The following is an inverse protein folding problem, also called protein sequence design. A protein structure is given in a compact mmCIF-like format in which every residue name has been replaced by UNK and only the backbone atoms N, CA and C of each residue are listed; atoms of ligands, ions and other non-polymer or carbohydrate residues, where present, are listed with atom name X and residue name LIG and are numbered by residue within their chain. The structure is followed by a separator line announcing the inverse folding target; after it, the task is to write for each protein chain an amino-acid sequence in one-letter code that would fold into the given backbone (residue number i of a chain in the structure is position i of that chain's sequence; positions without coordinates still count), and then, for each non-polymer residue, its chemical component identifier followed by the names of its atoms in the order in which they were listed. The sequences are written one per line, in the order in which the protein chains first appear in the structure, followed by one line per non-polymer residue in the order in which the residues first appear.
data_IF_737086097756
#
_entry.id   IF_737086097756
#
_cell.length_a   1.000
_cell.length_b   1.000
_cell.length_c   1.000
_cell.angle_alpha   90.00
_cell.angle_beta   90.00
_cell.angle_gamma   90.00
#
_symmetry.space_group_name_H-M   'P 1'
#
loop_
_entity.id
_entity.type
_entity.pdbx_description
1 polymer ?
#
# COMPACT_ATOMS: atom_id res chain seq x y z
N UNK A 1 -4.52 11.32 -10.61
CA UNK A 1 -5.36 10.40 -10.25
C UNK A 1 -6.13 10.92 -9.12
N UNK A 2 -7.13 10.81 -8.23
CA UNK A 2 -7.45 10.98 -7.11
C UNK A 2 -7.14 9.27 -6.04
N UNK A 3 -6.60 9.76 -5.56
CA UNK A 3 -6.64 8.55 -4.24
C UNK A 3 -6.68 8.54 -2.72
N UNK A 4 -7.34 7.89 -2.40
CA UNK A 4 -7.45 8.00 -0.79
C UNK A 4 -5.79 7.45 -0.42
N UNK A 5 -5.35 7.83 1.10
CA UNK A 5 -4.02 7.30 1.37
C UNK A 5 -4.80 5.78 1.95
N UNK A 6 -5.52 5.33 2.16
CA UNK A 6 -5.88 4.01 2.76
C UNK A 6 -5.47 3.47 1.14
N UNK A 7 -5.73 3.73 0.00
CA UNK A 7 -5.89 2.80 -1.23
C UNK A 7 -4.27 2.68 -1.56
N UNK A 8 -3.57 3.86 -1.71
CA UNK A 8 -1.92 3.88 -1.44
C UNK A 8 -1.55 2.85 -0.48
N UNK A 9 -1.93 2.72 0.39
CA UNK A 9 -1.53 1.93 2.01
C UNK A 9 -1.85 0.64 1.38
N UNK A 10 -2.80 0.02 1.00
CA UNK A 10 -3.23 -1.28 0.78
C UNK A 10 -2.54 -1.71 -0.35
N UNK A 11 -2.17 -0.60 -1.94
CA UNK A 11 -1.54 -0.96 -2.95
C UNK A 11 -0.23 -1.38 -2.95
N UNK A 12 0.61 -0.37 -1.76
CA UNK A 12 2.07 -0.84 -1.60
C UNK A 12 2.54 -2.71 -1.74
N UNK A 13 2.11 -3.33 -0.42
CA UNK A 13 2.59 -4.90 -0.66
C UNK A 13 2.23 -5.69 -1.53
N UNK A 14 1.06 -5.34 -1.92
CA UNK A 14 0.78 -5.95 -3.14
C UNK A 14 1.56 -5.90 -5.04
N UNK A 15 1.33 -4.60 -4.89
CA UNK A 15 2.67 -4.18 -5.53
C UNK A 15 4.07 -4.27 -5.69
N UNK A 16 4.49 -4.75 -4.24
CA UNK A 16 5.49 -5.18 -4.21
C UNK A 16 6.02 -6.75 -5.01
N UNK A 17 4.68 -7.38 -4.23
CA UNK A 17 4.57 -8.80 -4.72
C UNK A 17 4.86 -8.83 -6.83
N UNK A 18 3.89 -8.00 -6.95
CA UNK A 18 4.12 -7.93 -8.69
C UNK A 18 5.47 -7.53 -9.23
N UNK A 19 5.67 -6.63 -8.84
CA UNK A 19 7.40 -6.03 -8.58
C UNK A 19 8.73 -7.49 -8.91
N UNK A 20 8.00 -8.62 -7.62
CA UNK A 20 9.03 -9.79 -7.53
C UNK A 20 9.13 -10.58 -9.01
N UNK A 21 8.34 -10.51 -9.30
CA UNK A 21 8.16 -11.33 -10.96
C UNK A 21 8.68 -11.24 -12.11
N UNK A 22 8.74 -12.26 -12.81
CA UNK A 22 9.13 -12.00 -14.07
C UNK A 22 8.53 -11.81 -14.58
N UNK A 23 8.32 -10.09 -15.45
CA UNK A 23 7.54 -9.79 -16.30
C UNK A 23 7.89 -9.30 -17.84
N UNK A 24 7.19 -9.27 -18.50
CA UNK A 24 7.65 -8.70 -19.94
C UNK A 24 8.21 -7.05 -19.54
N UNK A 25 9.39 -6.50 -20.52
CA UNK A 25 9.86 -5.28 -20.12
C UNK A 25 8.95 -3.91 -19.87
N UNK A 26 7.76 -3.63 -21.07
CA UNK A 26 7.39 -2.92 -20.39
C UNK A 26 6.48 -2.99 -19.81
N UNK A 27 5.92 -3.86 -18.84
CA UNK A 27 5.16 -4.31 -17.95
C UNK A 27 5.90 -3.81 -16.49
N UNK A 28 7.37 -4.38 -16.43
CA UNK A 28 8.27 -4.20 -15.15
C UNK A 28 8.22 -3.01 -15.02
N UNK A 29 8.74 -2.24 -16.07
CA UNK A 29 8.87 -0.89 -16.28
C UNK A 29 7.58 0.16 -15.57
N UNK A 30 6.76 0.06 -16.41
CA UNK A 30 5.44 0.41 -16.08
C UNK A 30 5.06 0.40 -14.58
N UNK A 31 5.48 -0.54 -13.47
CA UNK A 31 4.98 -0.86 -12.61
C UNK A 31 6.16 -0.46 -11.45
N UNK A 32 7.67 -0.98 -12.06
CA UNK A 32 8.40 0.58 -10.83
C UNK A 32 8.01 1.43 -11.23
N UNK A 33 7.83 2.24 -12.27
CA UNK A 33 7.44 3.60 -12.47
C UNK A 33 6.35 3.77 -11.61
N UNK A 34 5.39 2.92 -11.91
CA UNK A 34 4.10 3.52 -10.90
C UNK A 34 4.30 3.00 -9.38
N UNK A 35 5.18 2.35 -8.80
CA UNK A 35 5.69 2.15 -7.30
C UNK A 35 6.73 3.20 -6.47
N UNK A 36 7.29 3.67 -7.93
CA UNK A 36 8.11 4.94 -7.59
C UNK A 36 7.37 5.91 -6.74
N UNK A 37 6.31 6.21 -7.80
CA UNK A 37 5.53 7.86 -7.68
C UNK A 37 4.33 7.51 -6.00
N UNK A 38 3.97 6.44 -6.25
CA UNK A 38 2.86 5.78 -4.68
C UNK A 38 3.94 5.74 -3.88
N UNK A 39 5.39 5.53 -3.68
CA UNK A 39 6.44 5.02 -3.13
C UNK A 39 6.01 6.97 -1.89
N UNK A 40 6.55 7.67 -2.44
CA UNK A 40 6.59 9.27 -2.18
C UNK A 40 5.36 9.46 -1.00
N UNK A 41 4.24 9.53 -1.52
CA UNK A 41 2.95 9.24 -0.83
C UNK A 41 3.00 7.94 0.25
N UNK A 42 3.58 6.89 0.10
CA UNK A 42 3.33 5.73 0.85
C UNK A 42 4.74 6.03 1.92
N UNK A 43 5.76 6.64 2.05
CA UNK A 43 6.50 7.07 2.50
C UNK A 43 6.17 8.43 3.67
N UNK A 44 5.45 9.14 3.38
CA UNK A 44 5.01 10.43 3.92
C UNK A 44 3.64 9.83 4.98
N UNK A 45 2.79 8.74 4.43
CA UNK A 45 1.85 7.95 5.06
C UNK A 45 2.30 7.10 6.63
N UNK A 46 3.06 6.72 6.33
CA UNK A 46 3.78 5.51 7.28
C UNK A 46 4.60 6.45 8.21
N UNK A 47 5.35 7.85 7.66
CA UNK A 47 5.40 8.80 8.85
C UNK A 47 4.70 8.82 9.79
N UNK A 48 3.18 9.24 8.89
CA UNK A 48 2.15 10.06 10.51
C UNK A 48 1.49 8.83 10.79
N UNK A 49 1.45 7.45 10.48
CA UNK A 49 0.70 6.40 11.48
C UNK A 49 2.23 6.33 12.08
N UNK A 50 3.32 5.66 12.04
CA UNK A 50 4.12 5.56 12.94
C UNK A 50 4.59 6.99 14.16
N UNK A 51 4.19 8.14 13.38
CA UNK A 51 3.85 9.21 14.96
C UNK A 51 2.35 9.22 15.42
N UNK A 52 1.00 8.29 15.44
CA UNK A 52 0.16 7.95 15.68
C UNK A 52 0.44 7.19 16.80
N UNK A 53 1.10 5.57 16.51
CA UNK A 53 1.71 4.53 17.12
C UNK A 53 2.73 5.16 18.21
N UNK A 54 3.26 6.03 18.12
CA UNK A 54 3.98 6.41 19.50
C UNK A 54 3.54 7.22 20.30
N UNK A 55 2.44 8.32 19.57
CA UNK A 55 1.99 8.74 20.67
C UNK A 55 0.76 7.79 21.46
N UNK A 56 0.11 6.84 20.43
CA UNK A 56 -1.31 5.79 21.16
C UNK A 56 -1.08 4.76 21.74
N UNK A 57 -0.07 4.13 21.64
CA UNK A 57 0.95 3.07 21.75
C UNK A 57 1.69 3.01 23.17
N UNK A 58 1.49 1.56 23.53
CA UNK A 58 2.70 1.10 24.73
C UNK A 58 3.85 0.59 24.53
N UNK A 59 5.11 0.77 24.92
CA UNK A 59 5.79 -0.10 24.34
C UNK A 59 6.15 -1.88 25.44
N UNK A 60 6.12 -2.66 24.29
CA UNK A 60 6.10 -4.09 24.88
C UNK A 60 7.16 -4.27 26.12
N UNK A 61 6.69 -4.90 27.01
CA UNK A 61 7.19 -5.60 28.89
C UNK A 61 8.47 -5.84 28.10
N UNK A 62 8.81 -6.68 27.45
CA UNK A 62 10.07 -7.71 27.07
C UNK A 62 10.59 -6.54 25.58
N UNK A 63 10.24 -5.90 25.10
CA UNK A 63 10.83 -4.85 24.27
C UNK A 63 10.54 -3.47 24.23
N UNK A 64 11.24 -2.79 24.79
CA UNK A 64 10.73 -1.28 25.13
C UNK A 64 10.82 -0.67 23.89
N UNK A 65 11.18 -0.78 22.81
CA UNK A 65 12.02 -0.60 21.37
C UNK A 65 10.42 -0.87 20.73
N UNK A 66 9.80 -1.59 21.09
CA UNK A 66 8.36 -2.27 20.19
C UNK A 66 7.43 -1.40 20.79
N UNK A 67 6.60 -0.78 19.66
CA UNK A 67 5.36 -0.02 20.60
C UNK A 67 4.31 -0.32 19.67
N UNK A 68 2.72 -0.68 20.75
CA UNK A 68 2.00 -1.57 19.49
C UNK A 68 0.59 -0.99 20.58
N UNK A 69 -0.60 -0.01 19.66
CA UNK A 69 -1.70 0.07 20.36
C UNK A 69 -2.44 -0.87 20.62
N UNK A 70 -2.87 -1.20 21.61
CA UNK A 70 -3.75 -2.03 22.15
C UNK A 70 -5.15 -1.78 21.79
N UNK A 71 -5.68 -3.27 21.95
CA UNK A 71 -6.88 -3.03 21.18
C UNK A 71 -8.05 -2.74 22.24
N UNK A 72 -7.58 -3.34 23.61
CA UNK A 72 -8.80 -2.77 24.45
C UNK A 72 -8.01 -1.88 25.05
N UNK A 73 -6.89 -1.05 25.07
CA UNK A 73 -6.90 0.46 25.94
C UNK A 73 -7.60 1.38 25.41
N UNK A 74 -7.54 2.31 26.53
CA UNK A 74 -8.04 3.57 26.56
C UNK A 74 -7.80 4.62 25.04
N UNK A 75 -6.86 4.30 24.96
CA UNK A 75 -5.96 4.87 24.00
C UNK A 75 -6.55 4.48 22.39
N UNK A 76 -7.24 3.50 22.11
CA UNK A 76 -7.58 2.63 20.79
C UNK A 76 -8.17 3.40 20.13
N UNK A 77 -9.70 3.72 20.13
CA UNK A 77 -10.52 4.44 20.01
C UNK A 77 -9.84 6.09 19.03
N UNK A 78 -8.57 6.87 19.99
CA UNK A 78 -8.29 8.01 19.69
C UNK A 78 -7.76 7.53 18.65
N UNK A 79 -6.70 6.65 18.78
CA UNK A 79 -6.10 6.40 17.33
C UNK A 79 -6.43 6.02 16.17
N UNK A 80 -7.41 5.06 16.17
CA UNK A 80 -8.61 4.61 15.05
C UNK A 80 -9.17 6.49 14.40
N UNK A 81 -9.85 6.72 15.01
CA UNK A 81 -9.72 8.15 14.74
C UNK A 81 -8.78 8.83 13.89
N UNK A 82 -7.82 8.86 14.60
CA UNK A 82 -6.91 9.96 14.44
C UNK A 82 -5.81 9.36 12.72
N UNK A 83 -6.28 7.70 12.68
CA UNK A 83 -5.76 6.67 11.64
C UNK A 83 -6.67 6.42 10.74
N UNK A 84 -7.90 6.79 11.11
CA UNK A 84 -9.09 6.76 9.62
C UNK A 84 -9.14 8.23 9.03
N UNK A 85 -9.10 9.14 9.56
CA UNK A 85 -8.54 10.53 9.28
C UNK A 85 -7.70 10.61 8.19
N UNK A 86 -6.48 10.24 8.91
CA UNK A 86 -4.94 9.99 7.70
C UNK A 86 -5.29 8.97 6.55
N UNK A 87 -6.01 7.90 6.50
CA UNK A 87 -6.58 7.11 5.46
C UNK A 87 -7.62 7.75 4.59
N UNK A 88 -8.50 8.37 5.31
CA UNK A 88 -9.45 9.25 4.45
C UNK A 88 -8.98 10.14 3.60
N UNK A 89 -8.04 11.04 3.90
CA UNK A 89 -6.99 12.26 3.04
C UNK A 89 -6.82 11.53 1.92
N UNK A 90 -7.61 12.54 0.42
CA UNK A 90 -7.10 12.59 -1.32
C UNK A 90 -6.22 13.26 -1.42
N UNK A 91 -5.45 12.30 -2.10
CA UNK A 91 -3.98 13.15 -2.75
C UNK A 91 -4.13 12.65 -4.27
N UNK A 92 -3.68 14.09 -4.84
CA UNK A 92 -3.61 13.97 -6.49
C UNK A 92 -2.23 13.34 -6.96
N UNK A 93 -2.33 12.03 -7.15
CA UNK A 93 -1.11 11.29 -7.95
C UNK A 93 -1.24 11.28 -9.48
N UNK A 94 -0.09 11.99 -10.46
CA UNK A 94 -0.19 11.55 -11.52
C UNK A 94 0.76 10.21 -12.14
N UNK A 95 -0.26 9.16 -12.57
CA UNK A 95 -0.03 7.92 -12.78
C UNK A 95 -0.88 7.17 -14.24
N UNK A 96 -0.43 6.15 -14.86
CA UNK A 96 -1.14 5.64 -15.83
C UNK A 96 -1.06 4.79 -15.10
N UNK A 97 -1.72 3.36 -15.72
CA UNK A 97 -2.48 2.28 -15.18
C UNK A 97 -1.37 1.34 -16.40
N UNK A 98 -1.29 0.51 -15.83
CA UNK A 98 -0.46 -0.70 -16.23
C UNK A 98 -1.67 -1.56 -16.82
N UNK A 99 -0.86 -2.28 -18.05
CA UNK A 99 -2.06 -3.14 -18.97
C UNK A 99 -0.51 -4.60 -18.68
N UNK A 100 -1.71 -5.52 -17.26
CA UNK A 100 -1.20 -6.94 -17.88
C UNK A 100 -1.31 -7.96 -18.22
N UNK A 101 -0.52 -8.56 -18.54
CA UNK A 101 -0.33 -9.20 -19.82
C UNK A 101 -1.48 -10.68 -19.11
N UNK A 102 -1.96 -11.68 -20.50
CA UNK A 102 -3.02 -12.60 -19.69
C UNK A 102 -2.18 -14.13 -20.03
N UNK A 103 -0.76 -13.60 -20.44
CA UNK A 103 -0.11 -14.73 -21.01
C UNK A 103 1.50 -14.19 -20.70
N UNK A 104 2.03 -14.75 -20.04
CA UNK A 104 3.85 -14.83 -20.49
C UNK A 104 4.36 -16.27 -20.77
N UNK A 105 5.32 -15.68 -21.73
CA UNK A 105 6.09 -17.10 -22.59
C UNK A 105 4.81 -18.66 -22.67
N UNK A 106 4.06 -18.12 -23.47
CA UNK A 106 2.90 -19.46 -23.90
C UNK A 106 2.54 -19.74 -22.61
N UNK A 107 2.44 -19.14 -21.54
CA UNK A 107 1.81 -19.32 -20.13
C UNK A 107 0.83 -18.49 -19.64
N UNK A 108 -0.33 -18.96 -19.49
CA UNK A 108 -1.45 -17.98 -18.84
C UNK A 108 -0.70 -17.57 -17.29
N UNK A 109 -0.69 -16.39 -17.72
CA UNK A 109 -0.24 -15.58 -16.42
C UNK A 109 -1.01 -15.35 -15.08
N UNK A 110 -0.57 -15.80 -14.35
CA UNK A 110 -1.18 -16.38 -12.81
C UNK A 110 -0.63 -15.08 -11.54
N UNK A 111 -2.28 -14.46 -11.44
CA UNK A 111 -2.28 -13.71 -10.08
C UNK A 111 -3.04 -14.25 -9.11
N UNK A 112 -2.87 -13.89 -7.80
CA UNK A 112 -3.82 -14.23 -6.59
C UNK A 112 -4.68 -13.26 -6.61
N UNK A 113 -5.81 -13.70 -6.47
CA UNK A 113 -7.23 -12.25 -6.68
C UNK A 113 -6.85 -11.35 -5.48
N UNK A 114 -6.47 -11.13 -4.61
CA UNK A 114 -5.56 -10.06 -3.67
C UNK A 114 -5.51 -8.87 -4.25
N UNK A 115 -4.00 -9.19 -4.93
CA UNK A 115 -3.45 -8.48 -5.76
C UNK A 115 -4.49 -7.61 -6.73
N UNK A 116 -5.68 -8.12 -7.61
CA UNK A 116 -6.22 -7.71 -8.62
C UNK A 116 -7.51 -6.30 -7.98
N UNK A 117 -7.79 -7.35 -7.10
CA UNK A 117 -8.41 -6.45 -5.81
C UNK A 117 -7.78 -4.97 -4.85
N UNK A 118 -6.77 -4.83 -4.33
CA UNK A 118 -5.81 -3.88 -3.98
C UNK A 118 -5.14 -3.07 -5.05
N UNK A 119 -5.22 -3.33 -6.30
CA UNK A 119 -4.82 -2.89 -7.35
C UNK A 119 -5.59 -2.41 -8.67
N UNK A 120 -7.05 -2.76 -8.69
CA UNK A 120 -7.94 -2.50 -9.49
C UNK A 120 -7.54 -0.88 -10.19
N UNK A 121 -7.43 0.07 -9.10
CA UNK A 121 -7.38 1.37 -9.51
C UNK A 121 -6.07 2.20 -10.43
N UNK A 122 -5.23 1.02 -10.28
CA UNK A 122 -3.54 0.75 -10.75
C UNK A 122 -3.09 -0.16 -12.17
N UNK A 123 -3.96 -1.09 -11.96
CA UNK A 123 -4.00 -2.36 -13.26
C UNK A 123 -4.84 -2.40 -14.37
N UNK A 124 -4.73 -3.04 -15.44
CA UNK A 124 -5.81 -3.35 -16.19
C UNK A 124 -5.46 -5.07 -16.90
N UNK A 125 -5.99 -5.79 -16.81
CA UNK A 125 -5.88 -7.35 -17.43
C UNK A 125 -6.17 -7.16 -18.84
N UNK A 126 -5.03 -7.34 -19.81
CA UNK A 126 -5.19 -7.62 -21.75
C UNK A 126 -4.56 -8.97 -22.02
#
# INVERSE_FOLDING_TARGET
MKLLNGEIFEAKPQLDKLLGKELPVKVAYGLAKMANKLNVEFQTIELVRNGLIKKYGEADKDNPMQISVKQDGENFQKFVAEFTELMNQEVEVVIEKVKLPIEVDGKPFQLEANILMALEKFIEVE
#
